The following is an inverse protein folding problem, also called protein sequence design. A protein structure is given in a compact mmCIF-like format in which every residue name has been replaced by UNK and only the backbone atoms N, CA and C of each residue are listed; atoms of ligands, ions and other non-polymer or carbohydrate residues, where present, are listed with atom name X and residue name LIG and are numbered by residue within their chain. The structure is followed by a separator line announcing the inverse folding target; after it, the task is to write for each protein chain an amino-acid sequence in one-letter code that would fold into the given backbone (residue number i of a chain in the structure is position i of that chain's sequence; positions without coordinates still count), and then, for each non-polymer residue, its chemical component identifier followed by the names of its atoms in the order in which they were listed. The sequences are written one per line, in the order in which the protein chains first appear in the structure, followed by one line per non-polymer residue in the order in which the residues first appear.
data_IF_253962289273
#
_entry.id   IF_253962289273
#
_cell.length_a   1.000
_cell.length_b   1.000
_cell.length_c   1.000
_cell.angle_alpha   90.00
_cell.angle_beta   90.00
_cell.angle_gamma   90.00
#
_symmetry.space_group_name_H-M   'P 1'
#
loop_
_entity.id
_entity.type
_entity.pdbx_description
1 polymer ?
#
# COMPACT_ATOMS: atom_id res chain seq x y z
N UNK A 1 -56.67 9.34 26.25
CA UNK A 1 -55.68 7.75 25.87
C UNK A 1 -56.12 7.59 24.76
N UNK A 2 -57.23 7.42 24.76
CA UNK A 2 -58.07 7.03 23.32
C UNK A 2 -57.75 7.38 22.28
N UNK A 3 -57.66 9.07 22.24
CA UNK A 3 -57.73 9.63 20.91
C UNK A 3 -55.83 9.21 20.27
N UNK A 4 -54.68 9.75 20.95
CA UNK A 4 -53.39 9.19 20.86
C UNK A 4 -53.24 7.64 19.85
N UNK A 5 -54.18 6.63 20.67
CA UNK A 5 -54.42 5.34 19.80
C UNK A 5 -54.88 5.17 18.62
N UNK A 6 -56.30 6.05 18.07
CA UNK A 6 -56.22 6.35 17.04
C UNK A 6 -55.89 6.55 15.95
N UNK A 7 -54.96 7.76 16.56
CA UNK A 7 -53.85 8.47 15.56
C UNK A 7 -52.53 7.89 14.99
N UNK A 8 -52.12 6.62 15.98
CA UNK A 8 -51.30 6.02 15.65
C UNK A 8 -51.70 4.82 14.53
N UNK A 9 -52.71 4.17 14.69
CA UNK A 9 -53.42 3.10 14.02
C UNK A 9 -53.66 3.42 12.80
N UNK A 10 -53.76 4.83 12.88
CA UNK A 10 -54.40 5.33 11.04
C UNK A 10 -52.63 6.25 10.53
N UNK A 11 -52.05 6.53 11.70
CA UNK A 11 -50.54 6.83 10.90
C UNK A 11 -49.96 5.33 10.17
N UNK A 12 -50.30 4.28 11.01
CA UNK A 12 -49.88 3.20 10.79
C UNK A 12 -50.17 2.26 9.50
N UNK A 13 -51.31 2.65 9.62
CA UNK A 13 -52.39 2.21 8.27
C UNK A 13 -51.72 3.08 7.09
N UNK A 14 -51.66 4.52 7.27
CA UNK A 14 -51.30 5.19 6.09
C UNK A 14 -49.67 5.13 5.36
N UNK A 15 -49.28 4.41 6.81
CA UNK A 15 -47.72 4.12 6.34
C UNK A 15 -47.27 2.60 5.64
N UNK A 16 -48.93 1.59 5.89
CA UNK A 16 -48.77 0.57 5.09
C UNK A 16 -49.32 0.62 4.06
N UNK A 17 -50.40 1.82 4.04
CA UNK A 17 -50.84 1.72 2.11
C UNK A 17 -50.01 2.38 1.37
N UNK A 18 -49.51 3.35 2.21
CA UNK A 18 -48.43 4.07 0.84
C UNK A 18 -47.26 2.73 0.56
N UNK A 19 -46.29 2.14 1.30
CA UNK A 19 -45.82 0.75 1.19
C UNK A 19 -46.44 -0.13 0.64
N UNK A 20 -47.65 -0.30 0.47
CA UNK A 20 -48.51 -1.42 -0.61
C UNK A 20 -48.64 -0.86 -1.53
N UNK A 21 -48.36 0.52 -2.12
CA UNK A 21 -48.73 1.36 -3.56
C UNK A 21 -47.52 1.64 -4.14
N UNK A 22 -46.45 1.54 -2.82
CA UNK A 22 -44.91 1.95 -4.09
C UNK A 22 -44.94 0.40 -4.03
N UNK A 23 -44.76 -0.97 -3.40
CA UNK A 23 -44.37 -2.21 -3.79
C UNK A 23 -45.38 -2.41 -4.93
N UNK A 24 -46.65 -2.04 -5.21
CA UNK A 24 -46.95 -2.71 -6.37
C UNK A 24 -46.47 -1.61 -8.10
N UNK A 25 -46.39 -0.98 -7.46
CA UNK A 25 -45.78 0.20 -8.55
C UNK A 25 -44.64 -0.64 -8.95
N UNK A 26 -43.68 -0.76 -7.92
CA UNK A 26 -42.31 -1.98 -7.76
C UNK A 26 -42.49 -2.90 -8.55
N UNK A 27 -43.72 -3.98 -8.62
CA UNK A 27 -43.78 -4.87 -9.16
C UNK A 27 -44.45 -5.09 -10.57
N UNK A 28 -45.23 -3.83 -10.67
CA UNK A 28 -45.80 -3.35 -12.38
C UNK A 28 -44.35 -3.10 -13.01
N UNK A 29 -43.48 -2.29 -12.68
CA UNK A 29 -42.01 -2.00 -13.52
C UNK A 29 -41.52 -2.90 -13.53
N UNK A 30 -41.07 -4.17 -12.49
CA UNK A 30 -40.47 -5.09 -12.76
C UNK A 30 -40.58 -6.00 -13.74
N UNK A 31 -41.71 -6.32 -13.79
CA UNK A 31 -43.05 -7.50 -15.06
C UNK A 31 -42.74 -6.83 -16.36
N UNK A 32 -43.38 -5.25 -15.97
CA UNK A 32 -42.83 -4.43 -17.32
C UNK A 32 -41.57 -4.45 -17.90
N UNK A 33 -39.88 -4.64 -17.25
CA UNK A 33 -39.32 -4.79 -17.76
C UNK A 33 -38.17 -5.80 -17.69
N UNK A 34 -39.36 -6.96 -17.39
CA UNK A 34 -38.58 -8.23 -16.78
C UNK A 34 -37.72 -8.78 -17.79
N UNK A 35 -37.86 -8.83 -19.04
CA UNK A 35 -36.87 -9.01 -20.14
C UNK A 35 -35.57 -8.23 -20.17
N UNK A 36 -35.37 -7.06 -19.99
CA UNK A 36 -34.11 -6.04 -19.56
C UNK A 36 -33.72 -6.74 -17.98
N UNK A 37 -34.40 -6.40 -17.42
CA UNK A 37 -33.95 -7.48 -15.78
C UNK A 37 -33.11 -8.40 -16.44
N UNK A 38 -34.04 -9.73 -16.69
CA UNK A 38 -33.08 -11.08 -17.00
C UNK A 38 -32.26 -10.82 -18.37
N UNK A 39 -31.61 -9.87 -19.18
CA UNK A 39 -30.68 -9.82 -19.53
C UNK A 39 -29.88 -9.48 -18.80
N UNK A 40 -30.02 -8.34 -18.28
CA UNK A 40 -29.07 -7.10 -17.35
C UNK A 40 -28.15 -8.30 -16.37
N UNK A 41 -29.28 -9.21 -15.68
CA UNK A 41 -28.77 -9.90 -14.49
C UNK A 41 -28.10 -11.01 -15.30
N UNK A 42 -28.37 -11.67 -16.48
CA UNK A 42 -28.17 -12.65 -16.67
C UNK A 42 -26.30 -12.44 -17.60
N UNK A 43 -26.46 -11.23 -17.77
CA UNK A 43 -24.99 -11.07 -18.89
C UNK A 43 -24.15 -10.64 -16.69
N UNK A 44 -24.57 -10.22 -16.48
CA UNK A 44 -23.53 -9.42 -15.20
C UNK A 44 -23.19 -11.48 -14.40
N UNK A 45 -24.29 -12.34 -14.37
CA UNK A 45 -24.22 -13.07 -13.40
C UNK A 45 -23.08 -14.06 -14.44
N UNK A 46 -22.81 -14.05 -16.19
CA UNK A 46 -21.96 -14.61 -16.57
C UNK A 46 -20.58 -14.13 -16.51
N UNK A 47 -20.56 -12.29 -16.62
CA UNK A 47 -19.34 -11.56 -16.34
C UNK A 47 -18.77 -12.18 -14.86
N UNK A 48 -19.37 -11.89 -13.84
CA UNK A 48 -19.14 -12.47 -12.38
C UNK A 48 -18.54 -14.25 -12.25
N UNK A 49 -19.50 -14.84 -12.94
CA UNK A 49 -18.58 -16.41 -13.09
C UNK A 49 -17.46 -16.29 -13.85
N UNK A 50 -17.55 -15.88 -15.63
CA UNK A 50 -16.06 -16.15 -15.96
C UNK A 50 -14.75 -15.22 -15.00
N UNK A 51 -15.43 -14.02 -14.37
CA UNK A 51 -14.07 -13.05 -13.92
C UNK A 51 -13.68 -13.89 -12.15
N UNK A 52 -14.64 -14.82 -11.68
CA UNK A 52 -14.66 -15.89 -10.23
C UNK A 52 -13.64 -16.79 -11.11
N UNK A 53 -13.52 -17.67 -12.33
CA UNK A 53 -13.03 -18.30 -12.70
C UNK A 53 -12.08 -18.04 -13.06
N UNK A 54 -11.24 -16.24 -12.86
CA UNK A 54 -9.98 -16.02 -13.84
C UNK A 54 -10.19 -15.86 -14.84
N UNK A 55 -10.65 -16.22 -15.63
CA UNK A 55 -11.11 -16.34 -17.71
C UNK A 55 -10.32 -15.07 -17.92
N UNK A 56 -11.20 -13.86 -17.75
CA UNK A 56 -11.00 -12.63 -17.97
C UNK A 56 -9.56 -11.89 -17.71
N UNK A 57 -8.79 -12.28 -16.18
CA UNK A 57 -7.66 -11.89 -15.57
C UNK A 57 -6.67 -11.77 -16.39
N UNK A 58 -6.14 -12.25 -18.01
CA UNK A 58 -5.31 -11.54 -18.73
C UNK A 58 -5.64 -10.53 -19.52
N UNK A 59 -6.97 -9.95 -19.86
CA UNK A 59 -7.62 -9.26 -20.51
C UNK A 59 -7.54 -7.63 -19.87
N UNK A 60 -7.91 -8.56 -18.64
CA UNK A 60 -8.43 -7.19 -17.64
C UNK A 60 -6.80 -6.61 -16.87
N UNK A 61 -5.55 -7.07 -16.67
CA UNK A 61 -4.30 -6.75 -16.79
C UNK A 61 -3.57 -6.24 -17.83
N UNK A 62 -4.43 -6.56 -19.49
CA UNK A 62 -4.16 -5.93 -20.56
C UNK A 62 -4.20 -4.25 -20.53
N UNK A 63 -5.82 -4.13 -20.28
CA UNK A 63 -6.54 -3.16 -20.33
C UNK A 63 -5.63 -2.17 -19.17
N UNK A 64 -5.29 -2.82 -18.23
CA UNK A 64 -5.05 -1.99 -16.97
C UNK A 64 -3.81 -1.18 -17.08
N UNK A 65 -2.95 -2.13 -17.61
CA UNK A 65 -1.19 -1.84 -17.79
C UNK A 65 -1.23 -0.62 -19.27
N UNK A 66 -2.78 -0.69 -19.96
CA UNK A 66 -2.85 0.38 -21.38
C UNK A 66 -3.42 1.82 -20.69
N UNK A 67 -4.12 1.57 -19.82
CA UNK A 67 -4.85 2.60 -19.11
C UNK A 67 -3.52 3.57 -18.23
N UNK A 68 -2.34 2.70 -17.98
CA UNK A 68 -1.90 3.43 -16.96
C UNK A 68 -0.26 4.10 -17.86
N UNK A 69 -0.26 3.33 -19.00
CA UNK A 69 0.58 3.88 -20.18
C UNK A 69 0.15 5.36 -20.47
N UNK A 70 -1.27 5.41 -20.66
CA UNK A 70 -2.00 6.63 -21.10
C UNK A 70 -2.55 8.03 -20.62
N UNK A 71 -1.99 7.42 -18.76
CA UNK A 71 -1.57 8.45 -18.22
C UNK A 71 -0.42 9.70 -18.35
N UNK A 72 -0.95 10.70 -18.17
CA UNK A 72 0.48 11.73 -18.66
C UNK A 72 1.47 11.68 -17.37
N UNK A 73 2.38 12.05 -17.83
CA UNK A 73 3.81 11.84 -16.90
C UNK A 73 3.78 12.58 -15.68
N UNK A 74 3.96 12.46 -14.57
CA UNK A 74 3.55 13.37 -13.16
C UNK A 74 5.36 13.70 -13.27
N UNK A 75 5.19 15.23 -13.18
CA UNK A 75 6.28 16.20 -13.05
C UNK A 75 7.37 15.14 -11.75
N UNK A 76 8.64 15.76 -11.97
CA UNK A 76 9.29 15.27 -10.62
C UNK A 76 9.20 15.82 -9.73
N UNK A 77 8.65 15.58 -8.72
CA UNK A 77 8.50 16.75 -7.43
C UNK A 77 10.01 17.06 -6.40
N UNK A 78 10.39 18.22 -6.84
CA UNK A 78 11.46 19.25 -6.33
C UNK A 78 11.85 18.82 -4.77
N UNK A 79 11.16 18.29 -4.08
CA UNK A 79 10.85 17.95 -2.62
C UNK A 79 11.89 16.70 -2.53
N UNK A 80 12.05 16.06 -3.52
CA UNK A 80 12.16 14.58 -3.64
C UNK A 80 13.41 14.31 -3.75
N UNK A 81 14.87 13.98 -2.88
CA UNK A 81 16.06 13.66 -3.63
C UNK A 81 16.34 12.09 -3.62
N UNK A 82 16.74 11.56 -5.07
CA UNK A 82 17.51 9.97 -4.73
C UNK A 82 18.93 10.40 -4.92
N UNK A 83 19.72 9.34 -3.46
CA UNK A 83 20.98 9.23 -3.95
C UNK A 83 21.23 7.80 -4.10
N UNK A 84 21.91 7.40 -5.67
CA UNK A 84 21.83 5.92 -6.36
C UNK A 84 23.33 5.82 -5.99
N UNK A 85 23.26 4.67 -6.18
CA UNK A 85 24.83 3.97 -6.31
C UNK A 85 24.75 3.53 -7.66
N UNK A 86 25.24 4.23 -8.35
CA UNK A 86 25.79 3.94 -10.00
C UNK A 86 26.87 2.49 -9.92
N UNK A 87 26.87 2.06 -11.20
CA UNK A 87 28.01 1.26 -11.45
C UNK A 87 29.40 1.49 -11.27
N UNK A 88 29.66 3.45 -11.33
CA UNK A 88 30.96 3.68 -11.36
C UNK A 88 31.20 3.83 -9.85
N UNK A 89 29.97 4.19 -8.99
CA UNK A 89 30.19 4.27 -7.75
C UNK A 89 31.03 2.99 -6.87
N UNK A 90 30.01 1.98 -7.60
CA UNK A 90 30.85 0.19 -7.50
C UNK A 90 31.69 0.11 -7.60
N UNK A 91 32.34 0.47 -8.79
CA UNK A 91 33.93 0.17 -9.48
C UNK A 91 34.73 1.01 -8.83
N UNK A 92 34.45 2.33 -8.02
CA UNK A 92 35.17 2.91 -7.33
C UNK A 92 35.47 2.34 -5.90
N UNK A 93 34.14 2.06 -5.19
CA UNK A 93 34.15 1.98 -3.91
C UNK A 93 33.59 0.83 -3.51
N UNK A 94 33.66 -0.22 -4.26
CA UNK A 94 33.37 -1.45 -4.05
C UNK A 94 31.80 -1.94 -4.04
N UNK A 95 31.49 -3.51 -3.57
CA UNK A 95 30.17 -3.46 -3.49
C UNK A 95 30.46 -4.67 -2.16
N UNK A 96 29.73 -4.55 -1.23
CA UNK A 96 28.83 -3.63 -0.82
C UNK A 96 29.42 -2.55 -0.39
N UNK A 97 29.25 -1.42 -0.15
CA UNK A 97 30.04 0.20 -0.11
C UNK A 97 30.10 -0.26 1.40
N UNK A 98 31.21 0.18 1.92
CA UNK A 98 31.13 0.06 3.38
C UNK A 98 30.45 0.98 4.30
N UNK A 99 30.71 0.81 5.48
CA UNK A 99 29.50 1.66 6.42
C UNK A 99 30.69 3.17 6.82
N UNK A 100 31.53 3.21 6.66
CA UNK A 100 32.55 4.59 6.95
C UNK A 100 31.70 5.38 5.67
N UNK A 101 31.50 5.05 4.63
CA UNK A 101 30.70 6.12 3.33
C UNK A 101 29.09 6.41 3.77
N UNK A 102 28.95 5.01 4.15
CA UNK A 102 27.40 5.44 4.49
C UNK A 102 27.09 6.60 5.77
N UNK A 103 28.22 6.10 6.56
CA UNK A 103 27.70 6.91 7.91
C UNK A 103 28.46 8.36 7.31
N UNK A 104 29.58 8.96 6.40
CA UNK A 104 29.53 10.27 5.90
C UNK A 104 28.08 10.86 5.35
N UNK A 105 27.47 9.73 4.53
CA UNK A 105 26.35 9.88 3.58
C UNK A 105 25.41 10.26 4.49
N UNK A 106 24.93 9.59 5.27
CA UNK A 106 24.15 9.83 6.29
C UNK A 106 24.23 11.30 7.27
N UNK A 107 25.27 11.39 7.39
CA UNK A 107 25.71 12.72 8.23
C UNK A 107 25.44 13.69 7.47
N UNK A 108 25.62 13.54 6.27
CA UNK A 108 25.55 15.05 5.08
C UNK A 108 23.83 15.32 4.90
N UNK A 109 23.45 14.16 4.70
CA UNK A 109 22.21 13.66 4.85
C UNK A 109 20.88 14.41 5.42
N UNK A 110 22.16 14.21 6.79
CA UNK A 110 20.91 15.17 8.06
C UNK A 110 21.41 16.55 8.42
N UNK A 111 22.98 16.43 7.99
CA UNK A 111 22.69 18.51 7.98
C UNK A 111 22.20 19.17 7.29
N UNK A 112 21.58 18.93 6.25
CA UNK A 112 20.45 19.56 5.30
C UNK A 112 18.86 19.61 6.03
N UNK A 113 18.79 19.01 7.06
CA UNK A 113 17.85 18.72 7.82
C UNK A 113 16.58 18.39 7.03
N UNK A 114 16.47 16.61 6.39
CA UNK A 114 15.36 16.28 5.40
C UNK A 114 14.21 16.35 6.45
N UNK A 115 13.13 16.05 5.99
CA UNK A 115 11.82 15.57 6.49
C UNK A 115 11.93 14.46 7.09
N UNK A 116 12.09 13.85 5.97
CA UNK A 116 12.29 12.14 5.95
C UNK A 116 13.52 11.59 5.25
N UNK A 117 14.12 10.64 5.98
CA UNK A 117 15.70 10.18 5.26
C UNK A 117 14.71 8.48 5.05
N UNK A 118 15.13 7.98 4.11
CA UNK A 118 15.18 6.51 3.65
C UNK A 118 16.25 5.85 2.85
N UNK A 119 16.86 4.86 3.77
CA UNK A 119 17.88 4.27 3.55
C UNK A 119 17.11 2.73 2.72
N UNK A 120 17.18 2.51 1.70
CA UNK A 120 16.92 1.25 0.68
C UNK A 120 17.78 0.50 0.15
N UNK A 121 18.83 0.19 1.78
CA UNK A 121 19.83 -0.62 1.42
C UNK A 121 20.09 -2.05 2.21
N UNK A 122 20.14 -2.76 1.73
CA UNK A 122 20.27 -3.88 3.01
C UNK A 122 21.68 -3.74 4.02
N UNK A 123 21.19 -3.73 5.23
CA UNK A 123 22.29 -3.71 6.61
C UNK A 123 22.28 -4.78 7.44
N UNK A 124 22.24 -5.92 7.39
CA UNK A 124 21.86 -7.08 8.12
C UNK A 124 23.21 -7.18 8.48
N UNK A 125 24.37 -7.30 8.00
CA UNK A 125 25.83 -7.16 8.79
C UNK A 125 26.84 -5.59 8.93
N UNK A 126 27.46 -5.92 9.67
CA UNK A 126 28.80 -4.69 9.59
C UNK A 126 29.74 -5.05 8.32
N UNK A 127 29.59 -4.17 7.57
CA UNK A 127 30.54 -3.41 5.96
C UNK A 127 31.67 -2.93 6.72
N UNK A 128 32.36 -3.37 7.36
CA UNK A 128 33.77 -2.89 7.74
C UNK A 128 34.77 -1.74 6.67
N UNK A 129 35.22 -0.98 6.62
CA UNK A 129 35.27 0.08 7.97
C UNK A 129 34.32 1.01 7.76
N UNK A 130 33.84 1.26 9.23
CA UNK A 130 33.08 1.96 9.82
C UNK A 130 31.84 1.99 10.50
N UNK A 131 31.89 1.30 10.95
CA UNK A 131 30.56 0.13 11.65
C UNK A 131 30.03 0.70 12.79
N UNK A 132 30.77 1.50 13.85
CA UNK A 132 30.40 1.93 14.53
C UNK A 132 30.15 3.43 14.70
N UNK A 133 30.14 4.12 13.52
CA UNK A 133 30.08 5.37 13.28
C UNK A 133 28.70 5.31 12.42
N UNK A 134 28.40 4.10 11.76
CA UNK A 134 27.38 4.56 10.73
C UNK A 134 25.53 3.97 11.59
N UNK A 135 26.76 2.63 13.09
CA UNK A 135 25.40 2.84 14.19
C UNK A 135 24.58 3.85 15.24
N UNK A 136 26.38 5.07 15.15
CA UNK A 136 26.23 6.00 16.37
C UNK A 136 25.38 7.06 14.71
N UNK A 137 25.20 6.79 13.56
CA UNK A 137 24.69 7.52 12.88
C UNK A 137 23.23 6.95 12.51
N UNK A 138 22.57 6.09 12.74
CA UNK A 138 21.65 5.79 12.70
C UNK A 138 20.69 5.92 14.02
N UNK A 139 21.30 6.08 15.06
CA UNK A 139 20.98 5.99 16.43
C UNK A 139 20.84 7.64 16.36
N UNK A 140 21.56 8.52 16.08
CA UNK A 140 20.97 10.35 16.42
C UNK A 140 20.81 10.86 15.10
N UNK A 141 20.11 10.20 13.97
CA UNK A 141 19.29 10.79 13.22
C UNK A 141 17.92 10.12 13.41
N UNK A 142 16.88 11.14 13.64
CA UNK A 142 15.77 10.70 14.43
C UNK A 142 14.88 10.17 13.25
N UNK A 143 14.61 10.49 12.10
CA UNK A 143 13.71 10.64 10.79
C UNK A 143 14.54 9.82 9.82
N UNK A 144 15.51 9.02 9.98
CA UNK A 144 15.81 7.47 9.46
C UNK A 144 14.78 6.23 9.48
N UNK A 145 14.40 5.67 8.40
CA UNK A 145 14.10 4.89 8.37
C UNK A 145 14.71 3.73 7.19
N UNK A 146 14.84 2.74 7.87
CA UNK A 146 15.66 1.37 7.21
C UNK A 146 14.73 0.74 6.82
N UNK A 147 15.83 -0.44 5.29
CA UNK A 147 14.62 -1.69 4.94
C UNK A 147 14.62 -2.87 5.98
N UNK A 148 13.65 -3.77 6.00
CA UNK A 148 14.15 -5.18 6.04
C UNK A 148 13.18 -5.75 4.48
N UNK A 149 13.52 -7.13 4.66
CA UNK A 149 12.61 -8.33 3.88
C UNK A 149 11.95 -8.96 4.37
N UNK A 150 10.50 -9.18 5.11
CA UNK A 150 9.97 -10.31 5.43
C UNK A 150 10.36 -11.56 4.66
N UNK A 151 10.36 -12.31 5.28
CA UNK A 151 10.57 -13.99 4.89
C UNK A 151 9.27 -14.32 4.69
N UNK A 152 8.78 -15.19 3.61
CA UNK A 152 7.44 -15.35 2.71
C UNK A 152 7.95 -17.17 2.87
N UNK A 153 6.86 -17.99 3.16
CA UNK A 153 7.42 -19.61 2.97
C UNK A 153 8.33 -19.61 3.37
N UNK A 154 9.09 -20.76 2.07
CA UNK A 154 10.78 -20.83 2.55
C UNK A 154 11.42 -20.40 2.26
N UNK A 155 11.85 -18.72 1.83
CA UNK A 155 12.73 -17.80 1.85
C UNK A 155 12.50 -17.21 3.46
N UNK A 156 14.05 -17.04 3.32
CA UNK A 156 14.67 -16.53 4.72
C UNK A 156 14.61 -15.08 4.21
N UNK A 157 13.76 -14.01 4.97
CA UNK A 157 14.49 -12.48 5.38
C UNK A 157 15.38 -12.40 5.42
N UNK A 158 15.68 -10.60 4.98
CA UNK A 158 16.61 -9.91 5.39
C UNK A 158 16.53 -8.79 6.28
N UNK A 159 17.14 -9.03 7.27
CA UNK A 159 16.73 -8.15 8.57
C UNK A 159 17.15 -6.76 8.60
N UNK A 160 16.68 -5.92 8.90
CA UNK A 160 17.33 -4.15 9.20
C UNK A 160 18.36 -4.51 10.26
N UNK A 161 19.26 -3.63 10.55
CA UNK A 161 20.00 -3.28 11.76
C UNK A 161 19.25 -2.75 13.02
N UNK A 162 19.86 -3.75 13.55
CA UNK A 162 19.09 -3.73 14.82
C UNK A 162 18.66 -2.38 15.99
N UNK A 163 20.17 -1.06 15.44
CA UNK A 163 19.17 -0.13 16.02
C UNK A 163 17.89 0.55 15.59
N UNK A 164 17.95 0.54 14.30
CA UNK A 164 16.73 0.93 13.46
C UNK A 164 15.43 -0.14 13.91
N UNK A 165 15.48 -1.67 14.31
CA UNK A 165 14.45 -2.41 15.19
C UNK A 165 13.88 -2.07 16.08
N UNK A 166 14.81 -1.88 17.02
CA UNK A 166 14.63 -1.15 18.42
C UNK A 166 13.82 0.20 18.67
N UNK A 167 14.31 1.38 17.79
CA UNK A 167 13.79 2.61 16.92
C UNK A 167 12.11 2.63 16.68
N UNK A 168 11.95 1.06 16.18
CA UNK A 168 10.51 1.37 15.75
C UNK A 168 10.79 1.75 14.19
N UNK A 169 11.58 1.98 13.53
CA UNK A 169 11.88 2.91 12.02
C UNK A 169 12.51 2.08 10.94
N UNK A 170 12.05 1.04 11.31
CA UNK A 170 11.90 -0.18 9.83
C UNK A 170 10.72 -0.24 9.14
N UNK A 171 10.73 -0.34 7.47
CA UNK A 171 9.50 -1.04 7.02
C UNK A 171 9.50 -2.35 5.67
N UNK A 172 9.17 -2.69 5.66
CA UNK A 172 9.69 -3.51 4.76
C UNK A 172 9.40 -3.48 3.16
N UNK A 173 10.39 -3.87 2.41
CA UNK A 173 10.40 -3.76 0.85
C UNK A 173 10.13 -4.87 0.06
N UNK A 174 9.60 -5.81 0.75
CA UNK A 174 8.73 -7.07 0.04
C UNK A 174 7.78 -6.17 -1.36
N UNK A 175 8.20 -7.05 -2.44
CA UNK A 175 7.62 -6.49 -3.66
C UNK A 175 5.92 -8.09 -3.68
N UNK A 176 5.34 -7.52 -4.17
CA UNK A 176 4.06 -8.46 -4.53
C UNK A 176 4.32 -8.62 -6.63
N UNK A 177 4.46 -9.62 -6.63
CA UNK A 177 4.88 -10.01 -8.31
C UNK A 177 3.37 -10.85 -8.84
N UNK A 178 2.38 -10.43 -9.79
CA UNK A 178 1.58 -11.27 -10.54
C UNK A 178 1.98 -12.09 -11.27
N UNK A 179 0.89 -13.23 -11.41
CA UNK A 179 1.00 -14.19 -12.23
C UNK A 179 1.79 -14.22 -13.14
N UNK A 180 2.05 -13.11 -14.00
CA UNK A 180 2.08 -13.24 -15.17
C UNK A 180 3.90 -12.07 -15.22
N UNK A 181 4.57 -12.07 -14.09
CA UNK A 181 5.87 -11.72 -13.65
C UNK A 181 5.72 -10.05 -13.60
N UNK A 182 4.82 -9.38 -13.55
CA UNK A 182 5.30 -8.46 -13.76
C UNK A 182 4.37 -7.55 -12.25
N UNK A 183 4.81 -6.30 -11.82
CA UNK A 183 4.75 -6.02 -10.39
C UNK A 183 3.84 -4.48 -10.67
N UNK A 184 2.35 -4.79 -10.59
CA UNK A 184 1.51 -3.25 -10.36
C UNK A 184 0.60 -3.43 -9.01
N UNK A 185 1.03 -3.86 -7.78
CA UNK A 185 0.77 -3.57 -6.75
C UNK A 185 1.91 -3.93 -5.69
N UNK A 186 1.56 -2.67 -4.22
CA UNK A 186 2.44 -2.12 -3.51
C UNK A 186 2.06 -3.13 -2.18
N UNK A 187 2.66 -3.53 -0.95
CA UNK A 187 2.38 -3.64 0.11
C UNK A 187 2.69 -2.22 0.79
N UNK A 188 1.33 -2.31 1.62
CA UNK A 188 1.18 -1.14 2.83
C UNK A 188 1.60 -1.69 4.20
N UNK A 189 0.77 -3.01 3.79
CA UNK A 189 1.03 -3.42 5.51
C UNK A 189 0.84 -5.30 5.46
N UNK A 190 1.98 -5.95 6.24
CA UNK A 190 1.85 -7.24 6.25
C UNK A 190 1.83 -7.84 6.99
N UNK A 191 0.47 -8.99 7.29
CA UNK A 191 0.43 -9.35 9.15
C UNK A 191 1.40 -10.88 8.88
N UNK A 192 2.42 -10.90 10.13
CA UNK A 192 3.13 -11.41 10.50
C UNK A 192 2.75 -12.88 11.15
N UNK A 193 2.89 -13.89 11.53
CA UNK A 193 2.65 -15.03 12.00
C UNK A 193 2.74 -14.99 13.69
N UNK A 194 4.07 -13.52 14.53
CA UNK A 194 3.52 -13.36 15.53
C UNK A 194 2.29 -12.12 15.56
N UNK A 195 1.33 -12.31 15.11
CA UNK A 195 -0.25 -11.76 15.62
C UNK A 195 0.36 -9.97 15.19
N UNK A 196 0.89 -9.40 14.91
CA UNK A 196 1.76 -7.93 14.33
C UNK A 196 2.06 -7.47 12.79
N UNK A 197 1.04 -6.18 12.61
CA UNK A 197 1.37 -6.15 11.69
C UNK A 197 3.17 -5.05 11.51
N UNK A 198 3.55 -5.26 10.18
CA UNK A 198 4.65 -4.26 9.66
C UNK A 198 4.16 -3.51 8.60
N UNK A 199 4.63 -2.37 8.60
CA UNK A 199 4.38 -0.93 7.21
C UNK A 199 5.13 -1.35 6.50
N UNK A 200 5.09 -0.85 5.23
CA UNK A 200 5.62 -1.06 4.17
C UNK A 200 6.69 0.22 4.25
N UNK A 201 8.28 0.14 4.06
CA UNK A 201 8.86 0.84 3.52
C UNK A 201 8.76 2.18 3.21
N UNK A 202 8.39 2.47 2.05
CA UNK A 202 7.42 3.24 1.18
C UNK A 202 6.46 4.38 2.08
N UNK A 203 5.63 3.48 2.82
CA UNK A 203 4.34 4.06 4.05
C UNK A 203 4.99 4.58 5.18
N UNK A 204 5.91 3.87 5.29
CA UNK A 204 6.44 4.38 6.81
C UNK A 204 7.64 5.65 6.63
N UNK A 205 8.11 6.28 5.37
CA UNK A 205 8.40 6.95 5.02
C UNK A 205 7.88 8.12 4.65
N UNK A 206 6.80 7.94 4.02
CA UNK A 206 5.69 8.88 3.43
C UNK A 206 5.25 9.33 4.80
N UNK A 207 4.25 8.70 5.92
CA UNK A 207 4.30 8.85 7.37
C UNK A 207 4.99 9.50 7.82
N UNK A 208 6.45 9.41 8.10
CA UNK A 208 7.17 10.42 8.29
C UNK A 208 7.39 11.65 8.19
N UNK A 209 7.46 11.75 6.43
CA UNK A 209 7.46 12.84 5.95
C UNK A 209 6.20 13.85 6.29
N UNK A 210 5.04 13.36 6.35
CA UNK A 210 3.59 13.73 6.57
C UNK A 210 2.80 14.36 7.90
N UNK A 211 3.45 13.57 9.27
CA UNK A 211 3.37 13.52 10.41
C UNK A 211 4.22 15.23 10.60
N UNK A 212 2.94 16.35 11.10
CA UNK A 212 2.77 17.62 11.06
C UNK A 212 3.98 17.63 12.35
N UNK A 213 4.75 18.42 12.04
CA UNK A 213 5.25 19.16 13.33
C UNK A 213 4.88 20.15 14.01
N UNK A 214 4.74 19.21 15.20
CA UNK A 214 3.98 20.22 16.34
C UNK A 214 5.14 21.74 16.55
#
# INVERSE_FOLDING_TARGET
MLFFYLYYIQMFKLFGTHQNTILKNIKHWLIENRRLLLTASTSAGIVILLRSLGLLQSWEWTLYDYFFRLRPGEPLDPRIVIVGIDESDIQKYGYPINDQSMAEILQKLHYLQPRAIGLDIYRDFPREPGYQNFVTALENIPNIVGIERIGIKDSLGIKAPEILVQKQEVGFNNILTDADGKIRRGFLYMHLEDGNFRKSFPLKLALNYLKKKE
#
